data_IF_763382122992
#
_entry.id   IF_763382122992
#
_cell.length_a   1.000
_cell.length_b   1.000
_cell.length_c   1.000
_cell.angle_alpha   90.00
_cell.angle_beta   90.00
_cell.angle_gamma   90.00
#
_symmetry.space_group_name_H-M   'P 1'
#
loop_
_entity.id
_entity.type
_entity.pdbx_description
1 polymer ?
#
# COMPACT_ATOMS: atom_id res chain seq x y z
N UNK A 1 -4.59 -20.88 5.93
CA UNK A 1 -5.85 -21.95 5.38
C UNK A 1 -6.15 -20.59 4.19
N UNK A 2 -7.39 -20.07 4.79
CA UNK A 2 -8.45 -19.28 3.92
C UNK A 2 -7.38 -18.34 3.21
N UNK A 3 -6.39 -17.47 4.19
CA UNK A 3 -5.62 -15.94 3.97
C UNK A 3 -4.86 -16.52 2.75
N UNK A 4 -4.41 -17.85 2.59
CA UNK A 4 -3.36 -18.51 1.91
C UNK A 4 -4.60 -18.44 -0.09
N UNK A 5 -5.62 -19.04 0.35
CA UNK A 5 -6.57 -19.15 -0.69
C UNK A 5 -6.74 -17.72 -1.84
N UNK A 6 -7.16 -16.57 -0.43
CA UNK A 6 -7.21 -15.42 -0.66
C UNK A 6 -6.29 -14.89 -1.20
N UNK A 7 -5.19 -14.82 -0.98
CA UNK A 7 -3.76 -14.61 -1.61
C UNK A 7 -3.46 -15.11 -3.17
N UNK A 8 -3.91 -16.67 -3.37
CA UNK A 8 -3.87 -17.03 -4.31
C UNK A 8 -4.98 -16.59 -5.38
N UNK A 9 -6.07 -15.85 -5.55
CA UNK A 9 -6.68 -15.50 -5.73
C UNK A 9 -6.52 -13.43 -5.96
N UNK A 10 -5.43 -13.27 -5.11
CA UNK A 10 -5.65 -12.01 -5.59
C UNK A 10 -4.57 -11.57 -6.62
N UNK A 11 -3.56 -12.81 -6.35
CA UNK A 11 -2.37 -13.25 -7.26
C UNK A 11 -2.99 -13.22 -8.61
N UNK A 12 -4.00 -14.58 -9.18
CA UNK A 12 -4.38 -14.39 -10.21
C UNK A 12 -5.42 -12.80 -10.75
N UNK A 13 -5.85 -12.26 -10.23
CA UNK A 13 -7.05 -11.50 -10.28
C UNK A 13 -6.15 -10.08 -10.42
N UNK A 14 -4.97 -9.80 -9.84
CA UNK A 14 -4.07 -8.74 -10.43
C UNK A 14 -3.49 -8.66 -12.07
N UNK A 15 -3.62 -10.28 -12.70
CA UNK A 15 -3.17 -10.25 -13.81
C UNK A 15 -3.80 -10.19 -15.16
N UNK A 16 -5.24 -9.73 -14.52
CA UNK A 16 -6.20 -9.82 -15.71
C UNK A 16 -6.53 -8.32 -15.53
N UNK A 17 -6.62 -7.17 -16.73
CA UNK A 17 -7.01 -5.73 -16.96
C UNK A 17 -8.43 -6.01 -16.65
N UNK A 18 -8.82 -4.80 -16.35
CA UNK A 18 -10.11 -4.57 -15.08
C UNK A 18 -10.84 -5.01 -13.51
N UNK A 19 -10.21 -6.56 -14.05
CA UNK A 19 -10.44 -7.29 -12.88
C UNK A 19 -9.89 -7.06 -11.83
N UNK A 20 -8.46 -6.52 -11.77
CA UNK A 20 -7.50 -6.06 -11.34
C UNK A 20 -8.03 -4.78 -10.80
N UNK A 21 -8.60 -3.91 -11.67
CA UNK A 21 -9.23 -2.33 -10.95
C UNK A 21 -10.49 -2.88 -9.95
N UNK A 22 -11.72 -3.45 -10.97
CA UNK A 22 -12.46 -4.10 -9.73
C UNK A 22 -12.14 -4.37 -8.74
N UNK A 23 -11.34 -4.75 -8.40
CA UNK A 23 -11.14 -5.79 -7.07
C UNK A 23 -10.49 -4.85 -6.31
N UNK A 24 -9.65 -3.66 -6.77
CA UNK A 24 -9.01 -2.64 -6.23
C UNK A 24 -9.81 -1.58 -5.52
N UNK A 25 -11.23 -1.16 -6.49
CA UNK A 25 -12.56 -0.68 -5.97
C UNK A 25 -12.90 -1.01 -5.31
N UNK A 26 -13.27 -2.70 -4.56
CA UNK A 26 -13.76 -3.32 -3.48
C UNK A 26 -12.52 -2.87 -2.12
N UNK A 27 -11.58 -3.20 -2.30
CA UNK A 27 -10.60 -3.26 -1.50
C UNK A 27 -10.70 -1.53 -1.02
N UNK A 28 -10.70 -0.49 -1.65
CA UNK A 28 -10.48 0.80 -1.02
C UNK A 28 -11.33 0.88 -0.10
N UNK A 29 -12.30 0.19 0.19
CA UNK A 29 -12.82 -0.13 1.67
C UNK A 29 -13.07 -0.79 2.51
N UNK A 30 -12.45 -2.36 1.95
CA UNK A 30 -12.46 -3.44 2.69
C UNK A 30 -10.87 -3.45 3.20
N UNK A 31 -9.80 -2.98 2.60
CA UNK A 31 -8.51 -2.97 3.23
C UNK A 31 -8.24 -1.96 4.52
N UNK A 32 -9.01 -0.45 4.33
CA UNK A 32 -9.03 0.10 5.80
C UNK A 32 -9.49 -0.15 6.67
N UNK A 33 -10.37 -0.93 6.62
CA UNK A 33 -11.12 -1.55 7.56
C UNK A 33 -10.23 -2.58 8.02
N UNK A 34 -9.73 -3.23 7.15
CA UNK A 34 -8.61 -4.46 7.61
C UNK A 34 -7.48 -4.26 8.69
N UNK A 35 -7.16 -3.02 8.01
CA UNK A 35 -5.77 -2.31 8.91
C UNK A 35 -6.18 -1.84 9.92
N UNK A 36 -7.56 -0.67 10.46
CA UNK A 36 -8.04 -0.51 11.50
C UNK A 36 -8.18 -1.53 12.60
N UNK A 37 -8.46 -2.63 12.31
CA UNK A 37 -9.14 -3.80 13.04
C UNK A 37 -7.48 -4.30 13.59
N UNK A 38 -6.70 -4.40 12.89
CA UNK A 38 -5.19 -5.10 12.99
C UNK A 38 -4.12 -4.24 13.92
N UNK A 39 -4.61 -3.08 13.90
CA UNK A 39 -4.08 -1.77 14.62
C UNK A 39 -4.56 -1.91 16.32
N UNK A 40 -5.62 -2.13 16.01
CA UNK A 40 -6.96 -1.97 17.36
C UNK A 40 -6.23 -2.96 18.12
N UNK A 41 -6.22 -4.71 17.44
CA UNK A 41 -5.79 -5.92 18.25
C UNK A 41 -4.55 -5.93 18.38
N UNK A 42 -3.70 -5.41 17.58
CA UNK A 42 -2.05 -5.32 18.00
C UNK A 42 -2.06 -4.65 19.08
N UNK A 43 -2.85 -4.02 19.75
CA UNK A 43 -2.83 -2.84 21.53
C UNK A 43 -3.59 -3.74 22.30
N UNK A 44 -4.33 -5.07 22.10
CA UNK A 44 -4.67 -5.62 23.33
C UNK A 44 -4.45 -5.61 24.55
N UNK A 45 -5.74 -5.17 25.19
CA UNK A 45 -5.28 -4.75 26.66
C UNK A 45 -4.27 -3.85 27.63
N UNK A 46 -4.42 -3.07 26.97
CA UNK A 46 -3.74 -1.48 26.76
C UNK A 46 -4.73 -0.87 27.00
N UNK A 47 -4.20 1.10 27.02
CA UNK A 47 -5.64 1.84 26.92
C UNK A 47 -6.49 1.99 26.06
N UNK A 48 -7.79 2.10 26.06
CA UNK A 48 -8.73 2.17 24.98
C UNK A 48 -8.26 3.55 24.05
N UNK A 49 -8.02 4.28 24.37
CA UNK A 49 -7.25 5.66 23.17
C UNK A 49 -5.98 5.46 22.61
N UNK A 50 -5.16 4.47 23.45
CA UNK A 50 -4.54 3.98 22.26
C UNK A 50 -4.42 2.71 21.78
N UNK A 51 -5.13 1.98 21.89
CA UNK A 51 -6.16 0.76 20.88
C UNK A 51 -6.78 1.88 19.68
N UNK A 52 -7.03 2.52 20.40
CA UNK A 52 -8.05 3.27 19.09
C UNK A 52 -7.31 4.30 18.41
N UNK A 53 -6.28 4.60 18.81
CA UNK A 53 -4.96 5.35 18.05
C UNK A 53 -4.45 4.90 16.84
N UNK A 54 -3.97 3.86 17.88
CA UNK A 54 -3.04 2.73 16.48
C UNK A 54 -3.78 2.43 15.51
N UNK A 55 -5.10 1.63 15.78
CA UNK A 55 -6.31 1.34 14.79
C UNK A 55 -5.98 2.86 13.90
N UNK A 56 -6.42 3.60 14.20
CA UNK A 56 -6.25 4.92 12.91
C UNK A 56 -5.56 5.34 11.98
N UNK A 57 -4.18 4.92 13.00
CA UNK A 57 -2.83 5.11 12.09
C UNK A 57 -2.56 4.03 11.44
N UNK A 58 -3.04 2.41 11.43
CA UNK A 58 -2.72 1.19 10.75
C UNK A 58 -4.01 1.91 9.65
N UNK A 59 -5.46 2.27 9.97
CA UNK A 59 -6.16 2.02 8.77
C UNK A 59 -6.06 3.33 7.75
N UNK A 60 -4.96 4.78 8.67
CA UNK A 60 -4.54 5.23 7.39
C UNK A 60 -3.46 5.36 6.51
N UNK A 61 -2.34 4.72 6.97
CA UNK A 61 -1.54 4.18 6.24
C UNK A 61 -2.29 3.18 5.45
N UNK A 62 -2.90 2.05 5.48
CA UNK A 62 -3.42 0.77 4.77
C UNK A 62 -3.94 1.54 3.48
N UNK A 63 -4.83 2.61 3.81
CA UNK A 63 -5.66 2.99 3.08
C UNK A 63 -4.85 3.92 2.02
N UNK A 64 -3.83 4.63 2.53
CA UNK A 64 -2.94 5.78 1.48
C UNK A 64 -1.82 4.24 0.85
N UNK A 65 -1.63 3.72 1.17
CA UNK A 65 -0.78 2.49 0.42
C UNK A 65 -1.78 2.23 -0.79
N UNK A 66 -2.88 1.88 -0.33
CA UNK A 66 -4.14 1.36 -1.39
C UNK A 66 -3.99 2.26 -2.58
N UNK A 67 -4.32 3.47 -1.81
CA UNK A 67 -4.50 4.62 -3.02
C UNK A 67 -3.45 4.65 -4.45
N UNK A 68 -2.14 4.69 -3.40
CA UNK A 68 -0.89 4.72 -4.15
C UNK A 68 -0.61 3.75 -5.36
N UNK A 69 -0.96 2.52 -4.78
CA UNK A 69 -0.99 1.08 -5.63
C UNK A 69 -1.97 1.36 -6.86
N UNK A 70 -3.47 1.80 -6.39
CA UNK A 70 -4.53 1.85 -7.20
C UNK A 70 -4.08 3.35 -8.34
N UNK A 71 -2.93 4.45 -7.59
CA UNK A 71 -2.89 5.56 -8.53
C UNK A 71 -2.00 4.84 -9.40
N UNK A 72 -1.04 4.02 -8.91
CA UNK A 72 0.12 3.14 -9.94
C UNK A 72 -0.76 2.70 -11.20
N UNK A 73 -1.29 2.22 -10.70
CA UNK A 73 -2.23 1.02 -11.51
C UNK A 73 -2.85 1.69 -12.82
N UNK A 74 -3.42 2.92 -12.28
CA UNK A 74 -4.14 4.02 -13.43
C UNK A 74 -3.23 4.65 -14.56
N UNK A 75 -1.97 4.49 -14.19
CA UNK A 75 -0.90 5.20 -14.52
C UNK A 75 -0.07 3.51 -15.60
N UNK A 76 -0.06 2.56 -14.91
CA UNK A 76 0.50 2.04 -15.72
C UNK A 76 -0.47 1.00 -16.93
N UNK A 77 -1.79 0.81 -16.15
CA UNK A 77 -2.83 0.75 -17.46
C UNK A 77 -3.23 1.69 -18.52
N UNK A 78 -2.46 2.36 -19.03
CA UNK A 78 -2.06 3.08 -20.04
C UNK A 78 -1.53 2.77 -20.99
N UNK A 79 -0.39 1.84 -20.64
CA UNK A 79 0.52 0.72 -21.11
C UNK A 79 -0.25 -0.31 -21.88
N UNK A 80 -0.68 -0.42 -23.23
CA UNK A 80 -1.28 -1.12 -24.29
C UNK A 80 -0.76 -2.87 -23.71
N UNK A 81 1.20 -2.91 -23.30
CA UNK A 81 1.15 -4.06 -22.99
C UNK A 81 1.01 -4.79 -21.90
N UNK A 82 0.71 -6.34 -21.36
CA UNK A 82 0.02 -7.00 -19.96
C UNK A 82 1.48 -7.10 -18.89
N UNK A 83 2.74 -6.48 -19.77
CA UNK A 83 4.30 -7.02 -19.10
C UNK A 83 4.19 -5.90 -17.47
N UNK A 84 3.91 -4.58 -17.96
CA UNK A 84 3.92 -3.95 -16.98
C UNK A 84 3.42 -3.89 -15.54
N UNK A 85 2.26 -4.89 -15.78
CA UNK A 85 1.12 -4.52 -14.70
C UNK A 85 1.70 -5.89 -13.78
N UNK A 86 2.05 -6.98 -14.71
CA UNK A 86 2.36 -8.24 -14.17
C UNK A 86 3.71 -7.87 -13.47
N UNK A 87 4.40 -7.32 -14.19
CA UNK A 87 6.08 -7.04 -13.10
C UNK A 87 5.50 -5.89 -12.26
N UNK A 88 4.58 -4.93 -12.18
CA UNK A 88 4.27 -4.61 -10.55
C UNK A 88 3.83 -5.27 -9.60
N UNK A 89 2.51 -5.99 -10.30
CA UNK A 89 2.21 -7.08 -9.26
C UNK A 89 2.72 -8.24 -8.29
N UNK A 90 4.11 -8.16 -9.18
CA UNK A 90 5.33 -9.81 -8.40
C UNK A 90 6.04 -8.74 -7.72
N UNK A 91 6.52 -7.59 -8.00
CA UNK A 91 7.54 -6.96 -7.33
C UNK A 91 6.48 -6.25 -5.93
N UNK A 92 5.19 -6.28 -5.97
CA UNK A 92 4.60 -5.79 -4.76
C UNK A 92 4.53 -6.92 -3.81
N UNK A 93 4.02 -8.43 -3.96
CA UNK A 93 3.87 -9.94 -3.70
C UNK A 93 5.61 -9.40 -2.72
N UNK A 94 6.48 -10.08 -3.64
CA UNK A 94 7.80 -10.17 -3.41
C UNK A 94 8.29 -9.14 -2.25
N UNK A 95 7.53 -7.88 -2.64
CA UNK A 95 7.85 -6.66 -1.61
C UNK A 95 6.90 -7.31 -0.22
N UNK A 96 6.33 -7.26 0.07
CA UNK A 96 5.41 -8.07 0.92
C UNK A 96 6.37 -9.42 1.84
N UNK A 97 6.14 -10.36 1.26
CA UNK A 97 7.18 -11.29 1.86
C UNK A 97 8.81 -10.81 2.23
N UNK A 98 8.83 -10.06 1.51
CA UNK A 98 10.63 -9.82 2.33
C UNK A 98 10.38 -9.07 3.49
N UNK A 99 9.72 -7.96 3.31
CA UNK A 99 9.05 -6.82 4.61
C UNK A 99 8.30 -8.02 5.95
N UNK A 100 7.65 -9.06 5.63
CA UNK A 100 7.27 -9.61 6.77
C UNK A 100 8.76 -10.51 7.07
N UNK A 101 9.31 -11.19 6.40
CA UNK A 101 10.55 -11.52 6.55
C UNK A 101 11.25 -10.58 7.58
N UNK A 102 11.54 -9.56 7.01
CA UNK A 102 12.76 -8.69 7.71
C UNK A 102 11.94 -8.17 9.29
N UNK A 103 10.86 -8.15 9.31
CA UNK A 103 9.97 -7.47 10.16
C UNK A 103 9.89 -8.74 11.85
N UNK A 104 10.20 -10.40 11.00
CA UNK A 104 9.72 -11.43 12.03
C UNK A 104 11.89 -11.83 12.15
N UNK A 105 12.54 -11.20 11.46
CA UNK A 105 13.89 -11.80 11.66
C UNK A 105 14.42 -11.00 12.17
N UNK A 106 14.78 -9.60 11.66
CA UNK A 106 15.62 -8.49 11.85
C UNK A 106 14.65 -7.31 12.18
N UNK A 107 14.06 -6.92 13.24
CA UNK A 107 13.09 -5.99 13.71
C UNK A 107 13.77 -4.80 13.37
N UNK A 108 15.06 -4.51 14.19
CA UNK A 108 15.76 -3.39 13.77
C UNK A 108 15.59 -2.55 12.38
N UNK A 109 16.40 -3.53 11.52
CA UNK A 109 16.87 -3.19 9.90
C UNK A 109 15.37 -2.93 9.70
N UNK A 110 14.02 -3.89 9.70
CA UNK A 110 13.15 -3.78 9.33
C UNK A 110 12.48 -2.11 9.94
N UNK A 111 12.65 -1.35 11.10
CA UNK A 111 12.20 0.11 11.40
C UNK A 111 12.61 0.94 10.67
N UNK A 112 14.62 0.79 10.83
CA UNK A 112 15.26 1.85 10.16
C UNK A 112 14.90 1.86 8.53
N UNK A 113 14.41 0.73 8.03
CA UNK A 113 14.21 0.85 6.52
C UNK A 113 12.80 1.45 6.58
N UNK A 114 11.87 1.16 7.30
CA UNK A 114 10.34 2.21 7.42
C UNK A 114 10.96 3.32 7.38
N UNK A 115 11.85 3.99 8.33
CA UNK A 115 12.29 5.36 8.87
C UNK A 115 12.80 6.07 7.56
N UNK A 116 13.37 5.62 6.57
CA UNK A 116 14.20 6.07 5.70
C UNK A 116 13.39 5.99 4.04
N UNK A 117 12.27 4.92 4.40
CA UNK A 117 11.36 5.40 3.54
C UNK A 117 10.36 6.19 4.13
N UNK A 118 9.81 6.49 4.72
CA UNK A 118 8.90 7.61 5.37
C UNK A 118 10.05 9.11 4.78
N UNK A 119 10.98 9.22 5.61
CA UNK A 119 11.93 10.22 4.96
C UNK A 119 11.87 10.52 3.31
N UNK A 120 12.52 9.54 2.71
CA UNK A 120 11.51 9.56 0.77
C UNK A 120 10.27 9.72 0.40
N UNK A 121 9.58 9.36 1.13
CA UNK A 121 8.37 8.98 1.20
C UNK A 121 7.78 11.14 0.77
N UNK A 122 8.21 11.83 1.86
CA UNK A 122 7.91 12.83 2.51
C UNK A 122 8.76 13.91 1.87
N UNK A 123 10.13 13.78 1.37
CA UNK A 123 10.71 14.16 0.08
C UNK A 123 10.22 13.79 -0.93
N UNK A 124 9.65 12.89 -1.76
CA UNK A 124 9.26 12.99 -2.96
C UNK A 124 7.86 13.69 -3.14
N UNK A 125 7.08 13.53 -2.07
CA UNK A 125 5.87 14.29 -1.79
C UNK A 125 6.21 15.86 -2.52
N UNK A 126 7.21 16.75 -1.60
CA UNK A 126 7.68 17.43 -2.20
C UNK A 126 7.57 17.78 -2.97
N UNK A 127 8.74 17.43 -3.66
CA UNK A 127 9.03 17.27 -5.34
C UNK A 127 8.10 17.17 -5.92
N UNK A 128 7.03 16.73 -6.31
CA UNK A 128 6.04 16.22 -6.75
C UNK A 128 5.10 17.45 -6.96
N UNK A 129 4.69 17.95 -5.78
CA UNK A 129 3.73 19.05 -5.65
C UNK A 129 4.39 20.42 -5.85
N UNK A 130 5.96 20.51 -5.80
CA UNK A 130 6.63 21.68 -6.32
C UNK A 130 7.22 21.30 -7.94
N UNK A 131 6.84 20.01 -8.38
CA UNK A 131 7.16 19.91 -9.74
C UNK A 131 5.55 20.48 -10.40
N UNK A 132 4.43 19.68 -9.82
CA UNK A 132 2.93 20.11 -10.73
C UNK A 132 2.74 21.76 -10.00
N UNK A 133 3.61 22.00 -9.14
CA UNK A 133 2.76 23.96 -9.01
C UNK A 133 3.89 24.92 -10.19
N UNK A 134 4.93 24.23 -10.45
CA UNK A 134 5.46 25.03 -11.54
C UNK A 134 4.71 24.88 -13.43
N UNK A 135 4.24 23.49 -13.34
CA UNK A 135 3.75 23.60 -14.37
C UNK A 135 2.58 24.48 -14.68
N UNK A 136 1.38 24.28 -13.82
CA UNK A 136 0.26 25.49 -13.22
C UNK A 136 0.64 26.78 -13.16
N UNK A 137 1.80 27.56 -12.48
CA UNK A 137 1.95 28.71 -12.65
C UNK A 137 3.30 29.08 -13.95
N UNK A 138 3.14 28.24 -14.86
CA UNK A 138 3.66 28.47 -16.28
C UNK A 138 2.17 28.61 -17.46
N UNK A 139 1.51 28.61 -17.13
CA UNK A 139 0.20 28.98 -17.68
C UNK A 139 -0.61 30.31 -17.38
N UNK A 140 0.38 30.99 -16.90
CA UNK A 140 -0.08 32.77 -16.71
C UNK A 140 0.67 33.59 -17.37
#
# INVERSE_FOLDING_TARGET
>A
GVAVILCIIEFVADKVPYVDSTWDAAHTFIRPVGGLAIGYMAMNGMDPALQTATALVTGTIAFNSHITKATARAAINTSPEPISNSVASVTEDVSVVGVLYLVSTHPVIAGILVVIFIIFSVWFLKVMFRFVKRIFSRKK
#
